data_IF_302987309059
#
_entry.id   IF_302987309059
#
_cell.length_a   1.000
_cell.length_b   1.000
_cell.length_c   1.000
_cell.angle_alpha   90.00
_cell.angle_beta   90.00
_cell.angle_gamma   90.00
#
_symmetry.space_group_name_H-M   'P 1'
#
loop_
_entity.id
_entity.type
_entity.pdbx_description
1 polymer ?
#
# COMPACT_ATOMS: atom_id res chain seq x y z
N UNK A 1 -15.60 23.09 20.55
CA UNK A 1 -15.76 21.76 19.59
C UNK A 1 -14.13 21.73 19.16
N UNK A 2 -13.98 20.50 19.44
CA UNK A 2 -12.67 19.97 19.05
C UNK A 2 -12.48 19.48 17.91
N UNK A 3 -12.13 19.80 16.97
CA UNK A 3 -12.16 19.05 15.57
C UNK A 3 -11.65 17.57 15.82
N UNK A 4 -12.22 16.76 15.56
CA UNK A 4 -11.99 15.28 15.56
C UNK A 4 -10.28 15.45 14.45
N UNK A 5 -8.89 14.87 15.16
CA UNK A 5 -8.16 15.00 14.29
C UNK A 5 -7.72 13.68 13.82
N UNK A 6 -7.85 13.61 12.34
CA UNK A 6 -7.15 12.82 11.80
C UNK A 6 -5.96 12.91 11.50
N UNK A 7 -5.54 11.56 12.32
CA UNK A 7 -3.71 11.48 11.55
C UNK A 7 -3.95 10.02 10.80
N UNK A 8 -2.70 10.04 9.82
CA UNK A 8 -2.44 9.44 8.29
C UNK A 8 -1.17 9.10 9.11
N UNK A 9 -0.62 7.81 8.88
CA UNK A 9 0.88 7.08 9.24
C UNK A 9 0.81 6.61 7.74
N UNK A 10 2.45 7.12 7.52
CA UNK A 10 2.78 6.68 5.66
C UNK A 10 4.16 6.03 6.09
N UNK A 11 3.95 4.90 5.44
CA UNK A 11 5.12 3.66 5.69
C UNK A 11 6.57 4.02 4.76
N UNK A 12 6.32 5.28 3.50
CA UNK A 12 7.32 5.15 3.33
C UNK A 12 8.16 6.22 3.90
N UNK A 13 8.07 6.56 5.12
CA UNK A 13 8.79 7.43 6.10
C UNK A 13 8.91 6.59 7.46
N UNK A 14 7.99 5.24 7.48
CA UNK A 14 8.12 4.58 8.36
C UNK A 14 9.23 3.38 8.52
N UNK A 15 9.38 2.91 7.45
CA UNK A 15 9.68 1.92 6.91
C UNK A 15 10.87 1.22 5.77
N UNK A 16 12.12 1.25 6.53
CA UNK A 16 13.23 1.11 5.25
C UNK A 16 12.69 0.02 3.56
N UNK A 17 12.38 0.57 2.78
CA UNK A 17 11.44 -0.16 1.96
C UNK A 17 13.03 -0.39 0.88
N UNK A 18 13.81 -0.29 0.94
CA UNK A 18 15.10 -1.13 0.61
C UNK A 18 15.19 -2.06 0.92
N UNK A 19 16.07 -3.26 0.11
CA UNK A 19 16.74 -4.35 0.38
C UNK A 19 18.08 -3.97 0.67
N UNK A 20 18.54 -4.93 2.20
CA UNK A 20 19.43 -4.62 2.69
C UNK A 20 20.77 -4.69 1.95
N UNK A 21 21.38 -3.98 1.89
CA UNK A 21 22.70 -4.60 1.20
C UNK A 21 23.62 -5.76 1.71
N UNK A 22 23.61 -6.65 1.18
CA UNK A 22 24.47 -7.75 2.00
C UNK A 22 23.57 -8.88 3.06
N UNK A 23 22.68 -8.74 3.37
CA UNK A 23 21.84 -9.37 4.12
C UNK A 23 20.17 -9.54 3.44
N UNK A 24 19.60 -11.03 3.61
CA UNK A 24 18.77 -11.33 2.62
C UNK A 24 17.70 -10.20 2.94
N UNK A 25 17.11 -10.03 2.10
CA UNK A 25 15.78 -9.13 1.55
C UNK A 25 15.14 -7.96 2.60
N UNK A 26 13.92 -7.98 2.21
CA UNK A 26 13.17 -6.99 4.07
C UNK A 26 13.62 -7.81 4.97
N UNK A 27 14.05 -7.46 6.20
CA UNK A 27 13.60 -8.12 7.44
C UNK A 27 12.65 -8.67 7.59
N UNK A 28 12.03 -9.78 7.89
CA UNK A 28 10.75 -10.40 7.97
C UNK A 28 9.98 -9.85 9.21
N UNK A 29 10.55 -9.20 10.25
CA UNK A 29 9.95 -7.80 11.37
C UNK A 29 9.74 -6.60 10.86
N UNK A 30 10.16 -6.17 9.53
CA UNK A 30 9.59 -5.12 8.60
C UNK A 30 8.11 -5.31 8.42
N UNK A 31 7.75 -6.37 7.75
CA UNK A 31 6.66 -6.89 7.44
C UNK A 31 5.82 -7.03 8.28
N UNK A 32 5.84 -7.94 9.18
CA UNK A 32 5.38 -8.20 10.42
C UNK A 32 4.91 -6.92 11.43
N UNK A 33 5.61 -6.02 11.31
CA UNK A 33 5.24 -4.68 12.17
C UNK A 33 4.38 -4.16 10.72
N UNK A 34 4.81 -3.89 9.43
CA UNK A 34 3.70 -3.70 8.86
C UNK A 34 2.15 -4.30 9.00
N UNK A 35 2.58 -5.02 9.44
CA UNK A 35 0.69 -6.25 9.20
C UNK A 35 0.20 -5.76 10.86
N UNK A 36 0.54 -5.63 11.78
CA UNK A 36 0.70 -4.75 13.29
C UNK A 36 0.06 -3.56 13.12
N UNK A 37 0.66 -2.48 12.24
CA UNK A 37 0.72 -1.00 12.18
C UNK A 37 -0.97 -1.06 11.48
N UNK A 38 -0.82 -1.79 10.28
CA UNK A 38 -2.50 -1.81 9.79
C UNK A 38 -3.35 -2.28 10.94
N UNK A 39 -3.04 -3.58 11.57
CA UNK A 39 -4.00 -4.13 12.42
C UNK A 39 -4.29 -2.78 13.39
N UNK A 40 -3.62 -1.94 14.01
CA UNK A 40 -4.24 -0.73 15.01
C UNK A 40 -5.31 0.60 13.90
N UNK A 41 -4.74 0.52 12.50
CA UNK A 41 -5.05 1.56 12.24
C UNK A 41 -6.48 1.45 11.73
N UNK A 42 -7.42 2.58 11.49
CA UNK A 42 -8.78 2.46 11.59
C UNK A 42 -8.91 1.86 10.12
N UNK A 43 -8.62 2.40 9.01
CA UNK A 43 -8.58 1.99 7.47
C UNK A 43 -6.99 2.16 6.44
N UNK A 44 -7.36 1.49 5.78
CA UNK A 44 -6.08 1.88 5.06
C UNK A 44 -6.76 2.74 3.61
N UNK A 45 -6.05 4.35 3.99
CA UNK A 45 -6.59 5.02 2.54
C UNK A 45 -5.46 4.38 1.17
N UNK A 46 -6.32 4.15 -0.15
CA UNK A 46 -6.02 3.77 -1.04
C UNK A 46 -5.93 4.38 -2.56
N UNK A 47 -4.59 5.89 -2.25
CA UNK A 47 -5.12 6.73 -2.92
C UNK A 47 -4.60 6.08 -4.73
N UNK A 48 -5.60 6.46 -5.35
CA UNK A 48 -5.31 6.64 -7.23
C UNK A 48 -4.69 7.80 -7.46
N UNK A 49 -3.88 7.97 -8.33
CA UNK A 49 -4.21 8.76 -9.47
C UNK A 49 -5.13 8.37 -10.58
N UNK A 50 -4.79 9.01 -12.00
CA UNK A 50 -5.90 8.53 -13.06
C UNK A 50 -4.67 7.09 -13.29
N UNK A 51 -3.95 7.08 -13.80
CA UNK A 51 -2.88 5.30 -14.55
C UNK A 51 -2.65 4.72 -13.35
N UNK A 52 -3.32 5.01 -12.04
CA UNK A 52 -3.47 3.47 -11.06
C UNK A 52 -2.22 3.47 -10.40
N UNK A 53 -1.34 3.96 -10.51
CA UNK A 53 0.64 3.84 -10.29
C UNK A 53 0.42 3.18 -9.11
N UNK A 54 -0.41 3.46 -8.03
CA UNK A 54 -0.49 2.27 -6.89
C UNK A 54 -0.89 0.77 -6.83
N UNK A 55 -1.80 0.57 -7.87
CA UNK A 55 -1.93 -0.97 -8.13
C UNK A 55 -0.70 -2.01 -8.74
N UNK A 56 0.42 -0.99 -9.24
CA UNK A 56 1.41 -1.46 -10.02
C UNK A 56 2.91 -1.55 -8.69
N UNK A 57 2.57 -1.06 -7.46
CA UNK A 57 3.30 -1.38 -6.30
C UNK A 57 3.16 -2.29 -5.45
N UNK A 58 4.05 -3.31 -5.32
CA UNK A 58 4.21 -4.50 -4.71
C UNK A 58 3.73 -4.64 -2.98
N UNK A 59 4.11 -3.09 -2.40
CA UNK A 59 3.90 -3.07 -1.18
C UNK A 59 2.50 -2.23 -1.10
N UNK A 60 2.30 -1.47 -1.96
CA UNK A 60 0.25 -0.73 -1.97
C UNK A 60 -0.46 -2.24 -1.87
N UNK A 61 -0.45 -2.85 -2.47
CA UNK A 61 -1.09 -4.29 -2.92
C UNK A 61 -1.19 -5.17 -1.90
N UNK A 62 0.35 -5.41 -1.72
CA UNK A 62 0.26 -5.84 0.34
C UNK A 62 -0.63 -5.27 1.25
N UNK A 63 -0.44 -3.96 1.38
CA UNK A 63 -0.99 -3.40 2.63
C UNK A 63 -2.80 -3.28 2.51
N UNK A 64 -2.87 -3.33 0.89
CA UNK A 64 -4.79 -3.24 0.66
C UNK A 64 -5.02 -5.11 0.98
N UNK A 65 -3.81 -6.34 0.85
CA UNK A 65 -4.31 -7.67 1.12
C UNK A 65 -4.09 -7.56 2.85
N UNK A 66 -3.51 -6.82 3.85
CA UNK A 66 -2.84 -7.48 5.04
C UNK A 66 -4.30 -6.29 5.63
N UNK A 67 -4.82 -5.29 4.78
CA UNK A 67 -6.39 -4.81 5.73
C UNK A 67 -7.17 -5.43 5.07
N UNK A 68 -7.78 -6.22 3.98
CA UNK A 68 -8.83 -6.92 4.19
C UNK A 68 -8.42 -8.33 4.83
N UNK A 69 -7.58 -8.83 5.56
CA UNK A 69 -7.20 -9.79 6.17
C UNK A 69 -7.74 -9.35 7.53
N UNK A 70 -7.58 -8.21 7.79
CA UNK A 70 -7.42 -7.74 9.34
C UNK A 70 -9.11 -7.18 9.60
N UNK A 71 -9.57 -6.76 8.00
CA UNK A 71 -10.58 -5.35 8.49
C UNK A 71 -11.81 -5.95 7.46
N UNK A 72 -11.79 -6.78 6.57
CA UNK A 72 -12.42 -6.58 5.37
C UNK A 72 -12.09 -5.65 4.36
N UNK A 73 -13.26 -5.58 3.32
CA UNK A 73 -13.30 -5.09 2.10
C UNK A 73 -13.21 -3.31 2.36
N UNK A 74 -14.40 -3.28 3.61
CA UNK A 74 -14.93 -2.08 4.24
C UNK A 74 -13.40 -1.41 5.21
N UNK A 75 -12.48 -2.18 5.14
CA UNK A 75 -11.56 -1.47 5.41
C UNK A 75 -10.49 -0.35 4.54
N UNK A 76 -10.78 -1.06 3.64
CA UNK A 76 -9.85 0.21 2.41
C UNK A 76 -10.95 0.93 2.17
N UNK A 77 -10.71 2.27 2.25
CA UNK A 77 -11.25 3.63 1.74
C UNK A 77 -10.25 4.14 0.22
N UNK A 78 -10.85 4.05 -0.57
CA UNK A 78 -10.31 4.50 -1.94
C UNK A 78 -10.76 6.03 -1.93
N UNK A 79 -9.42 6.59 -2.22
CA UNK A 79 -9.33 8.27 -2.63
C UNK A 79 -8.84 8.59 -4.24
N UNK A 80 -9.91 8.91 -4.61
CA UNK A 80 -9.40 9.27 -6.25
C UNK A 80 -10.03 10.15 -6.44
N UNK A 81 -9.42 10.96 -7.53
CA UNK A 81 -10.06 12.23 -8.24
C UNK A 81 -10.59 12.12 -9.27
N UNK A 82 -10.44 10.99 -10.53
CA UNK A 82 -10.48 10.82 -11.78
C UNK A 82 -10.28 9.53 -12.15
N UNK A 83 -10.64 8.19 -11.15
CA UNK A 83 -10.20 6.65 -11.76
C UNK A 83 -11.12 6.45 -12.76
N UNK A 84 -10.64 5.89 -13.68
CA UNK A 84 -11.23 5.48 -15.07
C UNK A 84 -11.07 3.87 -14.77
N UNK A 85 -12.49 3.51 -14.58
CA UNK A 85 -12.37 1.80 -14.15
C UNK A 85 -11.84 1.20 -14.93
N UNK A 86 -11.80 1.72 -16.64
CA UNK A 86 -11.60 1.07 -18.15
C UNK A 86 -9.90 1.07 -17.66
N UNK A 87 -9.38 2.02 -17.20
CA UNK A 87 -7.81 2.48 -17.26
C UNK A 87 -7.25 1.50 -15.55
N UNK A 88 -8.00 1.05 -14.96
CA UNK A 88 -7.70 0.38 -13.81
C UNK A 88 -7.71 -1.32 -14.17
N UNK A 89 -8.04 -1.31 -14.87
CA UNK A 89 -8.34 -2.60 -15.59
C UNK A 89 -7.27 -2.95 -16.15
N UNK A 90 -6.77 -2.01 -17.05
CA UNK A 90 -5.80 -2.41 -17.85
C UNK A 90 -4.53 -2.15 -17.05
N UNK A 91 -4.45 -1.78 -16.43
CA UNK A 91 -3.38 -1.70 -15.34
C UNK A 91 -2.70 -2.98 -14.57
N UNK A 92 -3.71 -4.18 -14.07
CA UNK A 92 -4.07 -5.00 -13.68
C UNK A 92 -3.56 -6.21 -15.11
N UNK A 93 -3.98 -5.99 -16.14
CA UNK A 93 -3.69 -6.82 -17.53
C UNK A 93 -1.96 -6.82 -17.73
N UNK A 94 -1.40 -5.04 -17.04
CA UNK A 94 -0.17 -5.15 -17.91
C UNK A 94 0.63 -5.33 -16.29
N UNK A 95 0.17 -5.44 -15.11
CA UNK A 95 0.89 -5.92 -13.92
C UNK A 95 2.25 -6.60 -14.08
N UNK A 96 3.47 -6.36 -14.43
CA UNK A 96 4.78 -7.05 -14.60
C UNK A 96 4.96 -7.22 -13.05
N UNK A 97 5.17 -8.55 -11.89
CA UNK A 97 5.46 -8.81 -10.91
C UNK A 97 7.01 -8.42 -10.64
N UNK A 98 7.60 -8.62 -11.63
CA UNK A 98 9.47 -8.58 -11.70
C UNK A 98 9.69 -6.77 -11.84
N UNK A 99 9.03 -6.23 -12.28
CA UNK A 99 8.92 -4.72 -12.47
C UNK A 99 8.10 -4.45 -11.05
N UNK A 100 7.53 -4.47 -10.52
CA UNK A 100 6.83 -4.10 -9.43
C UNK A 100 7.23 -4.26 -7.96
N UNK A 101 8.73 -5.35 -8.39
CA UNK A 101 9.17 -5.35 -6.74
C UNK A 101 9.90 -3.57 -6.37
N UNK A 102 10.44 -3.80 -4.90
CA UNK A 102 10.96 -2.58 -4.91
C UNK A 102 12.48 -2.20 -5.74
N UNK A 103 12.01 -1.56 -7.08
CA UNK A 103 13.07 -1.11 -7.74
C UNK A 103 13.09 0.46 -7.89
N UNK A 104 14.12 1.27 -6.92
CA UNK A 104 14.46 2.60 -7.12
C UNK A 104 15.89 2.24 -8.01
N UNK A 105 15.63 3.13 -9.07
CA UNK A 105 16.50 3.42 -9.72
C UNK A 105 17.78 3.46 -9.34
#
# INVERSE_FOLDING_TARGET
EVARRTVVWLDIIAINQHPYVGERGLLNEDVENLAAVIGTARKTLLVLDPAGAALTRIWCIYEVWQTVLAKSMTGVQVVSRHTDLGEVKDVWQRLDVASAQASLP
#
